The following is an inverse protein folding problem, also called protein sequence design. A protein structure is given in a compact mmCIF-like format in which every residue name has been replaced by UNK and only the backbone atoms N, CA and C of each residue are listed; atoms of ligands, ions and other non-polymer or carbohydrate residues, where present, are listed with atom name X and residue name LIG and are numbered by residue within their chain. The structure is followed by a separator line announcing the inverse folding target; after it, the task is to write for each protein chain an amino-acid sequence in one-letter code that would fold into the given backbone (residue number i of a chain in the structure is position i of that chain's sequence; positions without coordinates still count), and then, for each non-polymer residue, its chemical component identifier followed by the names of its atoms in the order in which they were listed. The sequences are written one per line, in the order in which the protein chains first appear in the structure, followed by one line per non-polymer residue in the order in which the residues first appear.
data_IF_976875738584
#
_entry.id   IF_976875738584
#
_cell.length_a   1.000
_cell.length_b   1.000
_cell.length_c   1.000
_cell.angle_alpha   90.00
_cell.angle_beta   90.00
_cell.angle_gamma   90.00
#
_symmetry.space_group_name_H-M   'P 1'
#
loop_
_entity.id
_entity.type
_entity.pdbx_description
1 polymer ?
#
# COMPACT_ATOMS: atom_id res chain seq x y z
N UNK A 1 51.78 25.98 40.75
CA UNK A 1 51.85 26.41 39.28
C UNK A 1 50.93 25.64 38.45
N UNK A 2 50.25 24.74 38.75
CA UNK A 2 49.15 23.99 37.57
C UNK A 2 47.61 25.32 37.78
N UNK A 3 47.31 25.65 39.02
CA UNK A 3 46.24 26.61 39.36
C UNK A 3 46.00 28.20 38.41
N UNK A 4 47.56 28.42 38.28
CA UNK A 4 48.00 29.41 37.54
C UNK A 4 47.88 29.76 35.95
N UNK A 5 47.85 28.25 35.64
CA UNK A 5 47.86 27.79 34.27
C UNK A 5 46.24 27.97 33.95
N UNK A 6 45.30 27.75 34.98
CA UNK A 6 43.99 27.40 34.67
C UNK A 6 43.46 29.06 34.64
N UNK A 7 43.68 29.71 35.55
CA UNK A 7 43.41 31.12 35.27
C UNK A 7 44.24 31.62 34.44
N UNK A 8 45.24 31.77 33.76
CA UNK A 8 45.75 32.04 32.01
C UNK A 8 45.18 32.02 31.40
N UNK A 9 44.33 30.68 31.66
CA UNK A 9 43.83 30.00 30.42
C UNK A 9 41.90 30.81 30.22
N UNK A 10 41.23 30.73 31.21
CA UNK A 10 40.11 31.56 31.73
C UNK A 10 40.35 33.26 31.35
N UNK A 11 41.72 34.04 31.87
CA UNK A 11 41.81 35.54 31.41
C UNK A 11 42.26 35.70 30.03
N UNK A 12 42.69 34.51 29.46
CA UNK A 12 42.89 34.57 27.99
C UNK A 12 41.59 34.30 26.87
N UNK A 13 40.70 33.24 27.85
CA UNK A 13 39.00 33.33 27.06
C UNK A 13 38.04 34.57 27.40
N UNK A 14 38.61 35.66 28.44
CA UNK A 14 37.97 36.99 28.53
C UNK A 14 38.21 37.48 27.24
N UNK A 15 39.44 37.42 26.38
CA UNK A 15 39.81 38.09 25.49
C UNK A 15 40.48 37.43 23.88
N UNK A 16 39.53 36.89 23.81
CA UNK A 16 39.84 36.05 22.77
C UNK A 16 38.56 36.21 21.52
N UNK A 17 38.84 36.73 20.52
CA UNK A 17 38.52 36.91 19.01
C UNK A 17 37.59 35.06 19.31
N UNK A 18 36.34 35.23 19.05
CA UNK A 18 34.96 34.27 18.85
C UNK A 18 36.13 33.51 17.19
N UNK A 19 36.34 32.22 17.89
CA UNK A 19 37.14 31.46 17.22
C UNK A 19 36.76 30.66 16.01
N UNK A 20 36.11 31.20 14.50
CA UNK A 20 35.76 31.09 13.31
C UNK A 20 36.78 29.30 12.74
N UNK A 21 35.82 28.31 12.58
CA UNK A 21 36.45 26.78 12.69
C UNK A 21 36.85 26.61 10.79
N UNK A 22 37.78 26.14 10.81
CA UNK A 22 37.92 26.05 8.84
C UNK A 22 38.74 24.54 9.03
N UNK A 23 38.96 23.80 7.58
CA UNK A 23 39.52 22.64 7.80
C UNK A 23 39.56 22.22 5.58
N UNK A 24 39.88 20.74 5.38
CA UNK A 24 39.50 20.59 4.16
C UNK A 24 38.00 19.26 4.72
N UNK A 25 37.56 19.27 3.23
CA UNK A 25 36.55 18.21 3.39
C UNK A 25 36.06 17.81 1.87
N UNK A 26 37.59 17.02 1.25
CA UNK A 26 37.93 16.70 0.00
C UNK A 26 39.25 17.08 -0.69
N UNK A 27 39.71 16.21 -1.73
CA UNK A 27 41.27 16.79 -1.92
C UNK A 27 41.16 18.74 -2.44
N UNK A 28 40.40 19.05 -3.07
CA UNK A 28 39.96 20.28 -3.76
C UNK A 28 38.73 21.07 -3.09
N UNK A 29 38.56 21.09 -1.96
CA UNK A 29 37.27 21.17 -0.84
C UNK A 29 37.93 22.04 0.62
N UNK A 30 37.50 22.71 0.67
CA UNK A 30 37.69 23.36 1.89
C UNK A 30 36.31 24.28 2.51
N UNK A 31 36.02 23.80 3.57
CA UNK A 31 34.77 24.01 4.47
C UNK A 31 35.51 25.83 5.59
N UNK A 32 34.67 26.22 5.90
CA UNK A 32 34.64 27.55 7.16
C UNK A 32 33.37 27.75 7.82
N UNK A 33 33.09 27.93 8.93
CA UNK A 33 32.23 27.86 9.91
C UNK A 33 32.28 28.91 10.78
N UNK A 34 31.37 30.36 10.89
CA UNK A 34 31.44 31.41 11.21
C UNK A 34 30.92 30.83 13.01
N UNK A 35 30.98 32.02 13.57
CA UNK A 35 30.17 31.56 14.94
C UNK A 35 28.89 31.80 14.93
N UNK A 36 28.12 32.21 13.84
CA UNK A 36 26.85 32.31 13.95
C UNK A 36 25.93 31.53 13.09
N UNK A 37 26.96 30.09 13.36
CA UNK A 37 26.41 28.65 13.16
C UNK A 37 26.31 28.74 11.04
N UNK A 38 27.47 29.43 10.21
CA UNK A 38 27.15 29.52 9.00
C UNK A 38 28.28 28.70 8.33
N UNK A 39 28.03 27.27 7.89
CA UNK A 39 28.88 26.72 6.85
C UNK A 39 28.96 27.01 5.78
N UNK A 40 30.38 27.27 5.29
CA UNK A 40 30.57 27.13 3.67
C UNK A 40 31.23 26.64 3.04
N UNK A 41 31.04 25.63 2.24
CA UNK A 41 31.76 25.27 1.40
C UNK A 41 32.18 25.41 0.19
N UNK A 42 33.62 25.39 -0.11
CA UNK A 42 34.49 25.83 -1.03
C UNK A 42 35.16 25.36 -1.97
N UNK A 43 35.85 25.54 -2.81
CA UNK A 43 36.10 24.86 -4.10
C UNK A 43 35.63 24.37 -5.13
N UNK A 44 36.40 23.23 -5.17
CA UNK A 44 35.94 22.14 -6.50
C UNK A 44 35.75 20.58 -6.71
N UNK A 45 34.82 20.04 -6.66
CA UNK A 45 34.71 19.09 -7.01
C UNK A 45 34.01 18.41 -5.63
N UNK A 46 34.37 17.02 -5.31
CA UNK A 46 33.35 16.40 -4.73
C UNK A 46 33.86 16.26 -3.12
N UNK A 47 32.82 16.32 -2.54
CA UNK A 47 32.51 16.13 -1.20
C UNK A 47 33.41 14.73 -0.37
N UNK A 48 33.97 15.06 0.54
CA UNK A 48 34.25 13.40 1.30
C UNK A 48 33.28 12.78 1.48
N UNK A 49 32.87 11.53 1.95
CA UNK A 49 32.45 10.54 2.21
C UNK A 49 32.41 10.34 4.04
N UNK A 50 31.59 10.48 5.07
CA UNK A 50 31.64 10.26 6.31
C UNK A 50 31.15 8.93 6.95
N UNK A 51 31.32 8.40 8.21
CA UNK A 51 30.19 7.51 8.20
C UNK A 51 30.23 7.64 10.00
N UNK A 52 29.06 7.70 10.58
CA UNK A 52 28.71 7.73 11.63
C UNK A 52 28.93 6.12 12.34
N UNK A 53 29.67 6.17 14.01
CA UNK A 53 30.21 7.16 14.39
C UNK A 53 31.48 7.34 14.16
N UNK A 54 32.53 6.48 13.17
CA UNK A 54 33.79 5.98 13.24
C UNK A 54 34.56 7.62 12.52
N UNK A 55 34.02 8.22 11.32
CA UNK A 55 34.73 9.20 10.64
C UNK A 55 33.54 10.39 10.55
N UNK A 56 33.17 10.91 11.75
CA UNK A 56 32.10 12.31 11.64
C UNK A 56 32.51 13.16 11.05
N UNK A 57 32.01 13.96 9.78
CA UNK A 57 32.23 15.39 9.42
C UNK A 57 32.58 15.80 10.49
N UNK A 58 33.58 17.10 10.01
CA UNK A 58 34.20 17.89 11.04
C UNK A 58 33.09 18.84 11.68
N UNK A 59 32.32 19.17 11.17
CA UNK A 59 31.23 20.38 12.14
C UNK A 59 30.09 19.86 12.60
N UNK A 60 30.17 18.47 13.15
CA UNK A 60 28.90 17.53 13.55
C UNK A 60 28.28 18.31 14.58
N UNK A 61 29.55 18.79 15.65
CA UNK A 61 28.77 19.39 17.35
C UNK A 61 28.91 20.65 17.38
N UNK A 62 29.09 21.24 15.91
CA UNK A 62 29.40 22.88 16.23
C UNK A 62 27.84 23.63 15.83
N UNK A 63 26.50 22.54 16.07
CA UNK A 63 25.21 23.20 15.94
C UNK A 63 25.01 24.23 14.52
N UNK A 64 25.61 23.73 13.10
CA UNK A 64 25.45 24.46 12.28
C UNK A 64 23.88 24.52 12.03
N UNK A 65 23.55 26.14 11.54
CA UNK A 65 22.36 26.90 11.74
C UNK A 65 22.26 27.04 10.19
N UNK A 66 23.10 26.91 8.94
CA UNK A 66 22.94 26.84 7.59
C UNK A 66 24.18 26.59 6.92
N UNK A 67 23.68 26.08 5.92
CA UNK A 67 24.74 25.45 4.54
C UNK A 67 24.99 26.43 3.87
N UNK A 68 26.33 26.85 3.04
CA UNK A 68 26.15 27.32 1.80
C UNK A 68 27.11 26.30 1.02
N UNK A 69 26.56 25.62 0.20
CA UNK A 69 27.51 24.39 -0.83
C UNK A 69 27.75 25.62 -1.70
N UNK A 70 29.05 25.99 -2.50
CA UNK A 70 30.15 26.36 -3.68
C UNK A 70 29.44 25.98 -4.90
N UNK A 71 29.02 27.40 -5.59
CA UNK A 71 29.23 26.74 -6.91
C UNK A 71 29.62 26.07 -8.03
N UNK A 72 30.83 25.27 -7.27
CA UNK A 72 32.25 24.29 -8.21
C UNK A 72 32.02 23.02 -7.64
N UNK A 73 31.06 22.57 -6.28
CA UNK A 73 30.70 21.48 -5.64
C UNK A 73 29.97 20.66 -6.92
N UNK A 74 30.47 19.07 -6.70
CA UNK A 74 29.65 18.48 -7.96
C UNK A 74 28.85 17.58 -7.18
N UNK A 75 29.22 17.19 -5.52
CA UNK A 75 28.66 16.16 -4.70
C UNK A 75 28.55 16.33 -3.58
N UNK A 76 27.75 16.40 -2.82
CA UNK A 76 27.62 16.18 -1.45
C UNK A 76 27.60 14.43 -1.12
N UNK A 77 29.28 14.76 0.09
CA UNK A 77 28.93 13.09 -0.10
C UNK A 77 28.41 12.10 1.14
N UNK A 78 28.61 11.00 1.47
CA UNK A 78 28.11 10.29 2.62
C UNK A 78 27.73 10.57 3.86
N UNK A 79 26.47 10.99 4.58
CA UNK A 79 26.68 11.34 6.21
C UNK A 79 26.99 12.82 5.92
N UNK A 80 27.21 13.47 5.33
CA UNK A 80 28.21 15.01 4.83
C UNK A 80 27.18 16.12 6.45
N UNK A 81 26.26 15.87 6.07
CA UNK A 81 25.30 17.14 6.85
C UNK A 81 24.28 16.21 7.88
N UNK A 82 24.85 15.17 8.28
CA UNK A 82 23.94 14.01 9.03
C UNK A 82 23.84 14.32 10.35
N UNK A 83 22.96 14.63 10.94
CA UNK A 83 22.60 14.91 12.78
C UNK A 83 23.08 16.25 12.57
N UNK A 84 23.05 16.90 11.73
CA UNK A 84 22.78 18.59 12.06
C UNK A 84 21.83 18.87 12.53
N UNK A 85 21.45 18.87 13.57
CA UNK A 85 20.03 19.11 14.43
C UNK A 85 19.27 20.60 14.41
N UNK A 86 20.32 21.36 14.65
CA UNK A 86 20.19 22.73 14.39
C UNK A 86 19.94 23.28 13.25
N UNK A 87 19.98 22.62 11.80
CA UNK A 87 20.06 23.21 10.61
C UNK A 87 18.90 23.69 9.79
N UNK A 88 18.46 25.11 9.69
CA UNK A 88 17.06 25.28 9.60
C UNK A 88 16.83 25.52 7.54
N UNK A 89 18.27 25.63 6.80
CA UNK A 89 18.19 25.90 5.62
C UNK A 89 19.84 25.30 5.07
N UNK A 90 19.30 25.26 3.82
CA UNK A 90 20.92 24.82 2.61
C UNK A 90 20.54 25.10 1.63
N UNK A 91 21.75 25.71 0.72
CA UNK A 91 21.88 26.20 -0.57
C UNK A 91 22.73 24.96 -1.29
N UNK A 92 22.00 24.55 -2.10
CA UNK A 92 22.88 23.71 -2.80
C UNK A 92 22.83 23.93 -4.49
N UNK A 93 24.22 24.56 -5.11
CA UNK A 93 23.95 24.71 -6.21
C UNK A 93 23.70 23.60 -7.27
N UNK A 94 23.79 24.26 -8.74
CA UNK A 94 22.96 23.14 -10.04
C UNK A 94 24.64 22.69 -10.23
N UNK A 95 25.64 22.70 -9.85
CA UNK A 95 26.93 22.08 -10.11
C UNK A 95 26.95 20.66 -9.44
N UNK A 96 25.84 20.20 -8.11
CA UNK A 96 25.67 19.57 -7.16
C UNK A 96 24.58 18.47 -8.58
N UNK A 97 25.36 17.17 -8.62
CA UNK A 97 24.90 16.38 -9.51
C UNK A 97 24.65 14.77 -9.02
N UNK A 98 25.12 14.56 -7.52
CA UNK A 98 24.83 13.65 -6.32
C UNK A 98 24.69 14.43 -4.99
N UNK A 99 23.39 13.90 -4.47
CA UNK A 99 23.27 14.01 -2.91
C UNK A 99 23.43 12.29 -2.35
N UNK A 100 24.42 11.93 -1.92
CA UNK A 100 24.62 10.82 -1.49
C UNK A 100 23.96 10.00 -0.49
N UNK A 101 23.83 9.04 -0.02
CA UNK A 101 23.04 8.05 0.92
C UNK A 101 23.24 9.20 2.60
N UNK A 102 22.16 9.18 3.27
CA UNK A 102 22.31 9.62 4.44
C UNK A 102 23.18 10.97 4.46
N UNK A 103 22.72 12.19 3.29
CA UNK A 103 23.74 13.24 3.53
C UNK A 103 22.92 14.37 4.48
N UNK A 104 21.86 14.00 4.26
CA UNK A 104 21.25 15.12 5.33
C UNK A 104 20.19 14.08 6.51
N UNK A 105 20.51 13.14 7.02
CA UNK A 105 19.72 12.19 7.82
C UNK A 105 19.75 13.00 8.97
N UNK A 106 18.83 13.15 9.77
CA UNK A 106 18.08 13.71 10.99
C UNK A 106 18.57 15.40 10.79
N UNK A 107 18.58 15.83 10.15
CA UNK A 107 18.28 17.46 10.18
C UNK A 107 17.11 17.82 10.93
N UNK A 108 17.16 17.48 11.90
CA UNK A 108 15.62 17.56 12.44
C UNK A 108 14.58 19.36 12.42
N UNK A 109 15.40 20.08 12.63
CA UNK A 109 15.41 21.25 12.18
C UNK A 109 15.12 22.00 10.84
N UNK A 110 15.13 20.81 9.55
CA UNK A 110 15.21 21.60 8.00
C UNK A 110 14.08 21.95 7.74
N UNK A 111 13.54 23.03 7.44
CA UNK A 111 11.94 23.29 7.05
C UNK A 111 11.96 23.44 5.11
N UNK A 112 12.51 23.28 4.73
CA UNK A 112 13.00 23.41 3.13
C UNK A 112 14.01 23.10 2.71
N UNK A 113 14.12 22.55 1.43
CA UNK A 113 15.03 21.85 0.46
C UNK A 113 14.61 21.85 -1.02
N UNK A 114 16.00 22.94 -1.65
CA UNK A 114 15.74 22.97 -3.22
C UNK A 114 16.42 22.03 -3.67
N UNK A 115 16.49 21.20 -4.07
CA UNK A 115 16.93 20.12 -4.88
C UNK A 115 17.51 20.57 -6.67
N UNK A 116 19.00 20.72 -6.98
CA UNK A 116 19.02 21.39 -7.93
C UNK A 116 18.94 20.85 -8.99
N UNK A 117 18.42 21.26 -10.16
CA UNK A 117 18.02 20.02 -11.57
C UNK A 117 19.08 19.81 -12.20
N UNK A 118 20.58 19.52 -11.64
CA UNK A 118 21.08 18.78 -12.17
C UNK A 118 21.17 17.61 -11.09
N UNK A 119 20.86 17.48 -10.09
CA UNK A 119 20.60 16.07 -9.37
C UNK A 119 19.52 14.99 -10.20
N UNK A 120 20.11 13.82 -10.43
CA UNK A 120 19.63 12.54 -10.91
C UNK A 120 18.85 11.52 -10.21
N UNK A 121 19.89 11.50 -8.88
CA UNK A 121 19.30 10.57 -7.74
C UNK A 121 19.23 11.24 -6.58
N UNK A 122 18.40 11.10 -5.64
CA UNK A 122 18.39 11.61 -4.38
C UNK A 122 18.90 9.94 -3.37
N UNK A 123 19.89 9.72 -2.89
CA UNK A 123 20.04 8.58 -2.26
C UNK A 123 19.89 7.78 -1.55
N UNK A 124 19.74 7.15 -0.89
CA UNK A 124 19.03 6.33 0.50
C UNK A 124 19.54 7.03 1.75
N UNK A 125 18.18 7.16 2.19
CA UNK A 125 17.80 7.93 3.51
C UNK A 125 18.42 9.55 3.68
N UNK A 126 19.06 9.93 2.07
CA UNK A 126 19.27 11.37 2.66
C UNK A 126 18.85 12.52 3.21
N UNK A 127 17.50 12.32 3.46
CA UNK A 127 17.04 12.95 4.15
C UNK A 127 16.11 12.55 5.06
N UNK A 128 16.15 11.50 5.49
CA UNK A 128 15.66 10.57 6.46
C UNK A 128 15.68 11.31 7.77
N UNK A 129 14.14 11.28 8.68
CA UNK A 129 14.33 12.24 10.08
C UNK A 129 14.63 14.02 9.60
N UNK A 130 14.15 14.04 8.57
CA UNK A 130 14.22 15.65 8.92
C UNK A 130 12.70 15.92 9.20
N UNK A 131 12.69 15.97 10.30
CA UNK A 131 10.56 16.03 11.04
C UNK A 131 10.25 17.28 10.50
N UNK A 132 11.38 18.72 10.22
CA UNK A 132 10.41 19.92 10.63
C UNK A 132 10.62 19.96 9.11
N UNK A 133 10.63 19.43 7.84
CA UNK A 133 10.35 19.86 6.61
C UNK A 133 9.12 19.73 6.45
N UNK A 134 8.79 21.08 5.51
CA UNK A 134 7.47 20.87 5.62
C UNK A 134 7.34 20.80 3.70
N UNK A 135 8.61 21.19 3.04
CA UNK A 135 7.96 21.33 1.32
C UNK A 135 9.74 21.00 0.93
N UNK A 136 9.48 19.40 -0.16
CA UNK A 136 10.96 19.65 -1.24
C UNK A 136 9.93 19.89 -2.25
N UNK A 137 11.23 20.76 -3.45
CA UNK A 137 11.02 20.37 -5.22
C UNK A 137 11.72 19.54 -5.41
N UNK A 138 11.35 18.60 -6.08
CA UNK A 138 11.95 17.82 -6.52
C UNK A 138 12.11 17.66 -8.40
N UNK A 139 13.37 18.19 -8.90
CA UNK A 139 13.48 18.73 -10.16
C UNK A 139 13.47 17.19 -11.12
N UNK A 140 12.59 17.59 -12.70
CA UNK A 140 12.41 16.83 -13.73
C UNK A 140 13.71 15.92 -14.03
N UNK A 141 15.20 16.20 -13.53
CA UNK A 141 16.32 15.20 -13.67
C UNK A 141 16.20 14.26 -12.70
N UNK A 142 15.66 14.39 -11.70
CA UNK A 142 15.79 12.76 -10.60
C UNK A 142 14.74 11.51 -11.38
N UNK A 143 15.60 10.49 -11.42
CA UNK A 143 15.49 9.30 -12.01
C UNK A 143 14.94 8.31 -10.97
N UNK A 144 15.36 8.63 -9.84
CA UNK A 144 15.10 7.40 -8.83
C UNK A 144 15.26 8.47 -7.11
N UNK A 145 14.38 8.15 -6.88
CA UNK A 145 14.02 8.58 -5.04
C UNK A 145 14.42 7.36 -3.99
N UNK A 146 15.58 7.27 -3.75
CA UNK A 146 16.00 5.95 -2.89
C UNK A 146 15.30 5.42 -1.67
N UNK A 147 15.60 4.28 -1.07
CA UNK A 147 15.33 3.89 -0.02
C UNK A 147 15.70 5.00 1.53
N UNK A 148 14.00 4.97 1.83
CA UNK A 148 14.23 5.62 2.69
C UNK A 148 14.43 7.48 3.08
N UNK A 149 14.36 7.53 1.54
CA UNK A 149 14.93 8.95 1.43
C UNK A 149 14.51 10.42 2.20
N UNK A 150 12.99 10.17 2.39
CA UNK A 150 12.60 11.24 2.86
C UNK A 150 11.52 10.60 3.98
N UNK A 151 12.09 9.33 4.69
CA UNK A 151 11.06 8.78 5.94
C UNK A 151 11.40 9.59 6.91
N UNK A 152 10.45 9.76 7.78
CA UNK A 152 10.15 10.66 9.25
C UNK A 152 10.05 12.09 8.48
N UNK A 153 9.53 12.34 7.56
CA UNK A 153 9.60 13.86 7.37
C UNK A 153 8.03 13.87 7.63
N UNK A 154 7.61 14.06 8.66
CA UNK A 154 6.81 14.40 9.65
C UNK A 154 5.90 15.17 8.95
N UNK A 155 6.47 16.71 9.00
CA UNK A 155 5.91 17.81 8.90
C UNK A 155 5.55 17.93 7.22
N UNK A 156 6.12 17.03 6.51
CA UNK A 156 5.89 17.21 4.85
C UNK A 156 4.56 17.18 4.56
N UNK A 157 3.95 18.54 4.04
CA UNK A 157 2.52 18.59 3.28
C UNK A 157 2.12 17.98 1.96
N UNK A 158 3.03 18.42 1.14
CA UNK A 158 3.45 18.59 -0.28
C UNK A 158 4.42 18.05 -0.54
N UNK A 159 4.67 17.03 -1.78
CA UNK A 159 5.44 16.47 -2.71
C UNK A 159 4.99 16.54 -4.20
N UNK A 160 6.07 17.38 -5.15
CA UNK A 160 5.52 16.72 -6.16
C UNK A 160 6.33 16.19 -6.51
N UNK A 161 6.42 14.91 -7.22
CA UNK A 161 6.71 13.89 -7.88
C UNK A 161 6.96 14.07 -9.12
N UNK A 162 8.43 13.94 -9.90
CA UNK A 162 8.52 14.91 -11.74
C UNK A 162 8.37 13.35 -12.33
N UNK A 163 7.96 13.73 -13.69
CA UNK A 163 7.51 12.68 -14.84
C UNK A 163 8.61 12.12 -15.03
N UNK A 164 10.30 12.38 -14.81
CA UNK A 164 11.19 11.62 -14.94
C UNK A 164 11.44 10.74 -13.91
N UNK A 165 10.51 10.88 -12.49
CA UNK A 165 10.81 9.47 -11.53
C UNK A 165 10.58 8.31 -12.54
N UNK A 166 11.60 6.93 -11.95
CA UNK A 166 10.83 6.11 -12.79
C UNK A 166 10.90 4.64 -11.21
N UNK A 167 11.73 5.13 -10.33
CA UNK A 167 11.64 4.63 -9.35
C UNK A 167 11.44 5.44 -7.76
N UNK A 168 10.45 4.55 -6.80
CA UNK A 168 10.42 5.24 -5.60
C UNK A 168 10.63 4.35 -4.64
N UNK A 169 11.50 4.38 -3.70
CA UNK A 169 12.18 3.15 -2.80
C UNK A 169 11.54 2.66 -1.85
N UNK A 170 12.29 1.98 -1.12
CA UNK A 170 11.04 1.11 -0.01
C UNK A 170 10.62 2.14 1.13
N UNK A 171 9.93 2.75 2.30
CA UNK A 171 9.76 3.59 3.11
C UNK A 171 9.98 5.30 2.31
N UNK A 172 10.56 5.09 1.13
CA UNK A 172 10.63 6.57 1.07
C UNK A 172 10.12 8.11 1.55
N UNK A 173 8.66 7.57 1.78
CA UNK A 173 7.71 8.56 2.48
C UNK A 173 7.36 8.32 3.68
N UNK A 174 7.60 6.88 3.97
CA UNK A 174 7.56 6.31 5.02
C UNK A 174 7.24 7.42 6.50
N UNK A 175 5.80 7.35 7.44
CA UNK A 175 5.78 8.28 8.35
C UNK A 175 5.43 10.02 7.84
N UNK A 176 5.52 10.29 6.54
CA UNK A 176 5.56 11.41 6.17
C UNK A 176 4.04 12.22 6.91
N UNK A 177 3.47 11.85 7.85
CA UNK A 177 2.20 12.11 8.62
C UNK A 177 1.22 13.17 7.94
N UNK A 178 1.92 14.52 7.80
CA UNK A 178 1.15 15.63 7.63
C UNK A 178 1.14 15.50 5.68
N UNK A 179 1.40 14.45 5.26
CA UNK A 179 1.22 14.53 3.78
C UNK A 179 0.19 14.53 3.19
N UNK A 180 -0.28 15.34 2.88
CA UNK A 180 -2.18 15.41 2.77
C UNK A 180 -2.71 14.68 1.21
N UNK A 181 -1.48 14.97 -0.19
CA UNK A 181 -1.93 14.18 -1.38
C UNK A 181 -0.14 14.26 -1.96
N UNK A 182 -0.49 13.25 -2.60
CA UNK A 182 1.10 12.49 -3.46
C UNK A 182 0.28 12.20 -4.79
N UNK A 183 0.91 13.00 -6.32
CA UNK A 183 0.53 12.67 -7.54
C UNK A 183 1.64 11.80 -7.46
N UNK A 184 1.30 10.41 -7.96
CA UNK A 184 2.86 9.32 -8.33
C UNK A 184 2.52 9.23 -10.05
N UNK A 185 3.79 10.10 -10.69
CA UNK A 185 3.00 9.79 -12.34
C UNK A 185 3.05 8.76 -12.89
N UNK A 186 2.77 8.94 -13.95
CA UNK A 186 2.68 7.16 -14.97
C UNK A 186 4.28 7.03 -15.48
N UNK A 187 5.19 7.39 -14.99
CA UNK A 187 6.81 7.40 -15.42
C UNK A 187 7.33 6.21 -14.10
N UNK A 188 6.58 6.49 -13.21
CA UNK A 188 6.78 5.13 -12.16
C UNK A 188 6.49 3.67 -11.87
N UNK A 189 7.58 2.93 -12.28
CA UNK A 189 7.49 1.57 -12.75
C UNK A 189 7.66 0.62 -11.26
N UNK A 190 7.81 1.16 -10.67
CA UNK A 190 8.57 0.71 -9.34
C UNK A 190 7.84 1.42 -7.99
N UNK A 191 7.48 0.99 -7.07
CA UNK A 191 6.87 2.06 -5.69
C UNK A 191 7.40 0.35 -4.89
N UNK A 192 8.55 0.91 -3.86
CA UNK A 192 9.10 0.24 -2.91
C UNK A 192 7.90 -0.32 -2.14
N UNK A 193 7.86 -1.03 -0.95
CA UNK A 193 7.33 -1.45 -0.07
C UNK A 193 7.41 -0.72 1.35
N UNK A 194 6.18 -0.57 2.08
CA UNK A 194 6.12 1.13 3.03
C UNK A 194 6.04 1.84 2.38
N UNK A 195 6.44 2.39 0.92
CA UNK A 195 6.89 3.67 0.29
C UNK A 195 6.08 4.94 0.72
N UNK A 196 4.61 4.64 0.95
CA UNK A 196 3.55 5.79 1.36
C UNK A 196 3.09 4.88 3.06
N UNK A 197 3.53 4.13 3.73
CA UNK A 197 3.04 4.05 5.24
C UNK A 197 3.68 4.88 6.20
N UNK A 198 2.25 4.86 7.24
CA UNK A 198 1.93 5.71 8.12
C UNK A 198 1.95 7.50 7.03
N UNK A 199 1.56 7.61 6.02
CA UNK A 199 0.91 8.87 5.52
C UNK A 199 -0.38 8.90 6.25
N UNK A 200 -0.45 9.53 7.49
CA UNK A 200 -1.78 9.21 8.21
C UNK A 200 -3.26 10.58 7.47
N UNK A 201 -2.22 11.61 6.74
CA UNK A 201 -2.96 12.41 6.31
C UNK A 201 -3.47 12.28 5.02
N UNK A 202 -2.95 11.40 3.67
CA UNK A 202 -3.07 11.07 2.68
C UNK A 202 -4.45 10.83 2.76
N UNK A 203 -4.95 11.53 2.03
CA UNK A 203 -7.03 11.54 1.21
C UNK A 203 -7.44 10.43 0.27
N UNK A 204 -6.36 10.86 -0.84
CA UNK A 204 -6.25 9.49 -2.62
C UNK A 204 -4.68 9.48 -2.74
N UNK A 205 -5.23 8.21 -3.27
CA UNK A 205 -4.33 8.19 -4.09
C UNK A 205 -4.51 7.70 -5.39
N UNK A 206 -3.94 7.81 -6.39
CA UNK A 206 -3.72 6.95 -7.29
C UNK A 206 -2.53 6.07 -8.42
N UNK A 207 -2.62 5.26 -8.46
CA UNK A 207 -1.63 4.18 -8.25
C UNK A 207 -1.47 3.84 -10.11
N UNK A 208 -0.16 4.77 -10.26
CA UNK A 208 0.06 4.47 -12.17
C UNK A 208 -0.33 3.45 -12.62
N UNK A 209 -0.19 3.54 -13.82
CA UNK A 209 -0.82 2.20 -14.73
C UNK A 209 0.44 1.88 -15.73
N UNK A 210 1.61 2.10 -15.28
CA UNK A 210 2.82 1.21 -15.41
C UNK A 210 3.43 0.50 -13.83
N UNK A 211 2.47 0.57 -12.81
CA UNK A 211 2.66 -0.08 -11.48
C UNK A 211 1.99 -1.47 -11.69
N UNK A 212 2.51 -3.17 -11.72
CA UNK A 212 2.19 -4.29 -12.04
C UNK A 212 1.85 -4.78 -10.43
N UNK A 213 2.37 -4.70 -9.40
CA UNK A 213 2.47 -4.76 -8.07
C UNK A 213 2.34 -3.62 -6.81
N UNK A 214 1.00 -3.44 -6.11
CA UNK A 214 1.43 -2.62 -4.76
C UNK A 214 1.81 -3.58 -3.69
N UNK A 215 3.34 -3.46 -3.21
CA UNK A 215 3.96 -3.99 -2.50
C UNK A 215 3.09 -3.92 -1.00
N UNK A 216 3.86 -4.48 -0.28
CA UNK A 216 3.90 -4.76 0.95
C UNK A 216 3.91 -3.59 1.51
N UNK A 217 2.28 -3.51 2.85
CA UNK A 217 2.54 -2.18 3.43
C UNK A 217 2.73 -0.85 2.93
N UNK A 218 2.02 -0.84 1.40
CA UNK A 218 3.21 0.35 0.81
C UNK A 218 2.24 1.40 1.12
N UNK A 219 0.85 1.64 1.50
CA UNK A 219 -0.14 2.56 1.83
C UNK A 219 -0.83 1.70 3.51
N UNK A 220 0.06 1.14 4.02
CA UNK A 220 -0.46 0.44 5.97
C UNK A 220 -0.25 1.67 6.52
N UNK A 221 -1.43 2.12 7.04
CA UNK A 221 -1.87 3.02 8.20
C UNK A 221 -1.82 4.70 7.40
N UNK A 222 -2.65 4.68 6.20
CA UNK A 222 -3.07 5.72 5.98
C UNK A 222 -4.45 5.98 6.10
N UNK A 223 -4.75 6.14 7.48
CA UNK A 223 -5.57 6.59 8.28
C UNK A 223 -7.00 7.26 7.76
N UNK A 224 -6.23 8.54 7.11
CA UNK A 224 -7.28 9.65 6.15
C UNK A 224 -7.76 8.63 4.31
N UNK A 225 -7.32 8.04 3.96
CA UNK A 225 -7.13 7.65 2.94
C UNK A 225 -8.82 7.09 2.68
N UNK A 226 -9.76 8.40 2.05
CA UNK A 226 -10.96 7.77 1.84
C UNK A 226 -11.57 7.17 0.38
N UNK A 227 -10.24 7.30 -0.43
CA UNK A 227 -10.32 6.48 -2.21
C UNK A 227 -9.02 6.50 -2.37
N UNK A 228 -8.85 4.86 -3.09
CA UNK A 228 -7.90 4.54 -4.00
C UNK A 228 -8.21 4.46 -5.28
N UNK A 229 -7.40 4.38 -6.34
CA UNK A 229 -7.91 4.04 -7.88
C UNK A 229 -6.61 3.05 -8.21
N UNK A 230 -6.89 1.88 -8.45
CA UNK A 230 -6.07 0.49 -8.49
C UNK A 230 -6.37 0.54 -9.97
N UNK A 231 -5.33 0.76 -10.82
CA UNK A 231 -5.35 0.20 -12.41
C UNK A 231 -5.22 -1.06 -12.91
N UNK A 232 -5.71 -1.07 -13.76
CA UNK A 232 -5.91 -2.82 -14.37
C UNK A 232 -4.38 -3.27 -14.91
N UNK A 233 -3.45 -2.89 -14.97
CA UNK A 233 -1.89 -2.94 -14.92
C UNK A 233 -1.78 -3.83 -13.35
N UNK A 234 -2.56 -3.79 -12.24
CA UNK A 234 -2.22 -4.21 -11.28
C UNK A 234 -2.56 -5.58 -11.00
N UNK A 235 -1.94 -6.54 -11.08
CA UNK A 235 -1.92 -8.10 -10.60
C UNK A 235 -1.99 -8.64 -8.96
N UNK A 236 -1.24 -7.64 -8.52
CA UNK A 236 -0.91 -8.22 -7.13
C UNK A 236 -1.31 -7.38 -6.71
N UNK A 237 -1.81 -7.70 -4.83
CA UNK A 237 -2.40 -6.46 -4.09
C UNK A 237 -1.10 -7.53 -2.61
N UNK A 238 0.22 -6.49 -2.46
CA UNK A 238 1.11 -7.26 -1.25
C UNK A 238 0.08 -7.86 0.03
N UNK A 239 1.05 -7.69 1.24
CA UNK A 239 0.36 -8.00 2.14
C UNK A 239 0.36 -7.06 2.99
N UNK A 240 -0.61 -6.17 3.93
CA UNK A 240 -0.92 -5.08 4.22
C UNK A 240 -0.53 -3.66 3.41
N UNK A 241 -1.09 -4.09 2.30
CA UNK A 241 -0.68 -2.55 1.67
C UNK A 241 -1.56 -1.64 1.87
N UNK A 242 -2.89 -1.91 2.10
CA UNK A 242 -3.65 -1.09 2.55
C UNK A 242 -4.32 -1.29 3.98
N UNK A 243 -3.53 -2.37 4.65
CA UNK A 243 -4.07 -2.26 5.98
C UNK A 243 -4.11 -0.85 6.71
N UNK A 244 -5.46 -0.47 7.94
CA UNK A 244 -5.31 0.40 8.86
C UNK A 244 -5.83 1.58 8.26
N UNK A 245 -5.91 1.34 7.10
CA UNK A 245 -7.07 2.68 5.86
C UNK A 245 -8.29 2.91 6.27
N UNK A 246 -8.65 3.45 7.81
CA UNK A 246 -9.22 3.29 8.41
C UNK A 246 -10.98 4.49 8.32
N UNK A 247 -10.26 5.29 7.02
CA UNK A 247 -11.46 6.06 6.39
C UNK A 247 -11.91 5.66 5.20
N UNK A 248 -11.07 4.28 4.66
CA UNK A 248 -11.88 3.76 3.14
C UNK A 248 -12.83 3.71 3.06
N UNK A 249 -13.99 4.09 2.05
CA UNK A 249 -15.04 3.15 2.36
C UNK A 249 -15.52 2.78 1.33
N UNK A 250 -14.79 2.72 0.41
CA UNK A 250 -15.04 1.17 -1.28
C UNK A 250 -13.57 1.02 -1.84
N UNK A 251 -13.74 0.42 -2.25
CA UNK A 251 -12.31 -0.37 -2.87
C UNK A 251 -12.87 -1.11 -4.57
N UNK A 252 -12.30 -0.75 -5.68
CA UNK A 252 -13.02 -1.61 -6.40
C UNK A 252 -11.34 -1.87 -6.83
N UNK A 253 -11.26 -3.66 -7.01
CA UNK A 253 -10.46 -4.32 -7.24
C UNK A 253 -10.12 -4.79 -8.70
N UNK A 254 -9.40 -4.14 -9.78
CA UNK A 254 -9.65 -4.26 -10.98
C UNK A 254 -9.83 -5.89 -11.34
N UNK A 255 -9.91 -6.55 -12.35
CA UNK A 255 -10.46 -7.78 -13.11
C UNK A 255 -8.71 -8.26 -13.54
N UNK A 256 -7.61 -8.07 -13.79
CA UNK A 256 -6.30 -8.33 -13.65
C UNK A 256 -5.81 -8.58 -13.02
N UNK A 257 -6.26 -8.18 -11.44
CA UNK A 257 -6.17 -8.84 -9.93
C UNK A 257 -5.83 -10.58 -9.49
N UNK A 258 -4.57 -11.05 -9.14
CA UNK A 258 -5.11 -12.70 -8.88
C UNK A 258 -4.91 -13.18 -7.74
N UNK A 259 -4.20 -11.95 -6.95
CA UNK A 259 -4.13 -12.29 -5.29
C UNK A 259 -3.92 -11.10 -4.58
N UNK A 260 -4.85 -11.34 -3.37
CA UNK A 260 -4.86 -10.04 -2.38
C UNK A 260 -4.19 -10.79 -0.86
N UNK A 261 -3.59 -10.66 -1.23
CA UNK A 261 -1.98 -10.45 0.12
C UNK A 261 -2.89 -10.58 1.47
N UNK A 262 -2.04 -11.22 2.61
CA UNK A 262 -2.72 -11.13 3.69
C UNK A 262 -2.99 -9.92 4.47
N UNK A 263 -3.87 -9.68 5.51
CA UNK A 263 -3.98 -8.63 6.25
C UNK A 263 -4.08 -7.33 4.81
N UNK A 264 -4.10 -7.05 3.65
CA UNK A 264 -4.21 -6.48 2.88
C UNK A 264 -5.17 -5.17 2.75
N UNK A 265 -6.38 -5.20 3.16
CA UNK A 265 -7.17 -4.48 3.44
C UNK A 265 -7.61 -4.78 4.90
N UNK A 266 -7.13 -4.95 6.03
CA UNK A 266 -6.98 -5.42 7.78
C UNK A 266 -7.51 -3.51 8.02
N UNK A 267 -8.72 -3.83 9.07
CA UNK A 267 -9.15 -3.00 9.70
C UNK A 267 -9.04 -1.33 9.02
N UNK A 268 -9.74 -1.82 7.22
CA UNK A 268 -10.32 -0.82 6.89
C UNK A 268 -11.79 -0.61 7.16
N UNK A 269 -12.28 -0.32 8.82
CA UNK A 269 -13.17 0.07 9.22
C UNK A 269 -14.23 0.81 8.67
N UNK A 270 -14.20 1.66 7.62
CA UNK A 270 -15.12 2.03 7.32
C UNK A 270 -15.74 1.64 6.05
N UNK A 271 -14.79 0.33 5.69
CA UNK A 271 -15.12 -0.35 4.17
C UNK A 271 -16.52 -0.60 4.23
N UNK A 272 -17.56 0.30 3.67
CA UNK A 272 -18.91 -0.28 3.39
C UNK A 272 -19.14 -1.86 2.17
N UNK A 273 -18.05 -1.39 1.02
CA UNK A 273 -18.28 -2.42 0.03
C UNK A 273 -17.43 -2.76 -0.45
N UNK A 274 -16.67 -4.27 -1.01
CA UNK A 274 -15.89 -4.60 -1.88
C UNK A 274 -16.07 -5.59 -2.54
N UNK A 275 -15.65 -4.66 -4.34
CA UNK A 275 -15.64 -5.94 -5.38
C UNK A 275 -14.50 -6.92 -5.34
N UNK A 276 -14.87 -8.10 -5.38
CA UNK A 276 -13.68 -9.05 -5.59
C UNK A 276 -14.05 -9.59 -7.08
N UNK A 277 -13.13 -9.49 -7.99
CA UNK A 277 -13.29 -10.05 -9.43
C UNK A 277 -12.64 -11.52 -9.58
N UNK A 278 -13.44 -12.01 -10.43
CA UNK A 278 -13.84 -13.56 -10.93
C UNK A 278 -11.94 -13.81 -11.20
N UNK A 279 -11.46 -12.91 -11.34
CA UNK A 279 -9.76 -12.94 -11.35
C UNK A 279 -9.01 -13.19 -10.10
N UNK A 280 -9.77 -13.54 -8.98
CA UNK A 280 -8.71 -13.59 -7.71
C UNK A 280 -8.54 -15.04 -7.61
N UNK A 281 -7.94 -15.55 -7.48
CA UNK A 281 -7.65 -17.19 -6.84
C UNK A 281 -7.96 -17.54 -5.11
N UNK A 282 -7.27 -16.44 -4.66
CA UNK A 282 -6.63 -16.56 -3.40
C UNK A 282 -7.01 -15.35 -2.94
N UNK A 283 -8.11 -15.21 -1.37
CA UNK A 283 -7.80 -14.33 -0.42
C UNK A 283 -7.16 -14.70 0.34
N UNK A 284 -6.11 -13.84 0.82
CA UNK A 284 -5.12 -14.47 1.81
C UNK A 284 -5.31 -13.60 3.40
N UNK A 285 -4.76 -14.57 4.55
CA UNK A 285 -5.02 -14.48 5.73
C UNK A 285 -5.36 -13.03 6.57
N UNK A 286 -6.77 -13.09 7.13
CA UNK A 286 -7.00 -11.40 8.00
C UNK A 286 -6.81 -10.49 6.87
N UNK A 287 -7.08 -10.77 5.33
CA UNK A 287 -7.14 -9.88 4.28
C UNK A 287 -8.15 -8.51 4.22
N UNK A 288 -9.48 -8.94 5.36
CA UNK A 288 -10.12 -7.63 5.53
C UNK A 288 -10.86 -8.05 6.69
N UNK A 289 -9.60 -8.41 7.43
CA UNK A 289 -10.16 -8.87 9.49
C UNK A 289 -10.34 -7.00 9.22
N UNK A 290 -11.59 -6.94 10.37
CA UNK A 290 -12.20 -5.99 11.02
C UNK A 290 -12.70 -4.73 10.45
N UNK A 291 -12.65 -5.16 8.80
CA UNK A 291 -13.39 -4.34 8.13
C UNK A 291 -15.33 -4.17 8.66
N UNK A 292 -14.98 -3.57 9.75
CA UNK A 292 -16.37 -3.73 10.52
C UNK A 292 -17.63 -2.68 9.76
N UNK A 293 -17.48 -2.03 9.05
CA UNK A 293 -18.67 -1.66 8.04
C UNK A 293 -19.39 -2.37 6.69
N UNK A 294 -18.29 -3.65 6.80
CA UNK A 294 -18.45 -4.21 5.45
C UNK A 294 -20.07 -4.54 5.69
N UNK A 295 -21.26 -4.31 4.85
CA UNK A 295 -22.37 -4.84 4.68
C UNK A 295 -22.40 -6.54 4.25
N UNK A 296 -21.92 -6.51 2.87
CA UNK A 296 -22.35 -8.26 2.20
C UNK A 296 -20.89 -8.03 1.47
N UNK A 297 -20.37 -9.41 1.45
CA UNK A 297 -19.27 -9.76 0.24
C UNK A 297 -19.45 -10.78 -0.59
N UNK A 298 -19.43 -10.44 -1.82
CA UNK A 298 -19.24 -11.83 -2.88
C UNK A 298 -18.03 -12.30 -2.77
N UNK A 299 -17.83 -13.40 -2.49
CA UNK A 299 -16.51 -14.36 -2.98
C UNK A 299 -16.54 -15.32 -4.27
N UNK A 300 -15.96 -14.57 -5.52
CA UNK A 300 -16.19 -14.92 -6.23
C UNK A 300 -16.19 -16.38 -7.01
N UNK A 301 -16.16 -16.99 -8.40
CA UNK A 301 -16.31 -18.40 -8.54
C UNK A 301 -14.74 -19.09 -8.91
N UNK A 302 -13.61 -18.10 -8.73
CA UNK A 302 -12.57 -18.37 -9.27
C UNK A 302 -11.61 -18.48 -7.55
N UNK A 303 -12.38 -18.01 -6.45
CA UNK A 303 -11.33 -18.26 -5.22
C UNK A 303 -11.72 -19.47 -5.11
N UNK A 304 -10.81 -20.05 -4.70
CA UNK A 304 -10.43 -21.56 -4.30
C UNK A 304 -10.34 -21.96 -2.83
N UNK A 305 -9.72 -21.01 -1.69
CA UNK A 305 -9.19 -20.82 -0.42
C UNK A 305 -9.85 -19.51 0.41
N UNK A 306 -10.49 -19.27 1.05
CA UNK A 306 -10.68 -18.50 1.73
C UNK A 306 -9.62 -18.39 3.11
N UNK A 307 -8.62 -17.52 3.15
CA UNK A 307 -7.66 -17.49 3.93
C UNK A 307 -7.76 -17.72 5.58
N UNK A 308 -7.39 -17.81 6.73
CA UNK A 308 -7.89 -18.01 8.32
C UNK A 308 -7.99 -16.24 8.56
N UNK A 309 -8.94 -15.76 9.35
CA UNK A 309 -9.60 -14.59 9.59
C UNK A 309 -9.79 -13.93 8.29
N UNK A 310 -9.91 -14.44 7.43
CA UNK A 310 -9.95 -13.34 6.12
C UNK A 310 -10.84 -12.27 6.28
N UNK A 311 -12.13 -12.61 7.00
CA UNK A 311 -13.25 -11.56 7.15
C UNK A 311 -13.68 -11.64 8.84
N UNK A 312 -12.58 -11.72 9.91
CA UNK A 312 -13.02 -12.15 11.04
C UNK A 312 -13.33 -10.08 11.65
N UNK A 313 -14.25 -9.94 12.31
CA UNK A 313 -14.74 -8.82 13.28
C UNK A 313 -14.97 -8.42 12.38
N UNK A 314 -15.56 -8.53 11.04
CA UNK A 314 -16.20 -7.66 10.18
C UNK A 314 -17.74 -7.62 10.80
N UNK A 315 -17.99 -6.84 11.54
CA UNK A 315 -19.32 -7.19 12.62
C UNK A 315 -20.46 -6.63 11.99
N UNK A 316 -20.49 -5.51 10.72
CA UNK A 316 -21.72 -5.38 10.16
C UNK A 316 -22.09 -6.14 8.97
N UNK A 317 -21.18 -7.08 8.96
CA UNK A 317 -21.68 -8.22 7.55
C UNK A 317 -23.05 -9.03 8.04
N UNK A 318 -23.74 -8.55 6.81
CA UNK A 318 -25.25 -9.09 6.90
C UNK A 318 -25.35 -10.29 6.15
N UNK A 319 -24.21 -10.12 5.26
CA UNK A 319 -24.57 -11.72 4.05
C UNK A 319 -23.21 -11.87 3.52
N UNK A 320 -22.97 -12.97 2.84
CA UNK A 320 -22.11 -13.61 2.34
C UNK A 320 -22.53 -14.62 1.26
N UNK A 321 -21.72 -14.00 0.14
CA UNK A 321 -21.96 -15.30 -1.05
C UNK A 321 -20.77 -15.53 -1.23
N UNK A 322 -20.64 -17.33 -1.35
CA UNK A 322 -19.47 -17.74 -1.54
C UNK A 322 -19.46 -18.58 -2.83
N UNK A 323 -18.37 -18.40 -3.73
CA UNK A 323 -18.42 -18.94 -4.86
C UNK A 323 -17.99 -20.44 -4.83
N UNK A 324 -18.64 -21.12 -6.53
CA UNK A 324 -18.78 -22.82 -6.44
C UNK A 324 -17.46 -23.33 -6.73
N UNK A 325 -16.16 -22.31 -6.72
CA UNK A 325 -15.32 -23.09 -6.65
C UNK A 325 -14.19 -23.54 -5.15
N UNK A 326 -14.95 -22.23 -4.32
CA UNK A 326 -14.23 -22.44 -2.56
C UNK A 326 -14.20 -23.97 -2.25
N UNK A 327 -13.10 -24.41 -1.98
CA UNK A 327 -13.12 -25.67 -1.22
C UNK A 327 -12.61 -25.87 0.30
N UNK A 328 -12.26 -24.63 0.79
CA UNK A 328 -11.77 -24.76 2.29
C UNK A 328 -11.92 -22.78 2.68
N UNK A 329 -12.43 -23.08 3.76
CA UNK A 329 -12.34 -22.08 4.71
C UNK A 329 -11.76 -21.97 5.58
N UNK A 330 -10.61 -21.21 5.85
CA UNK A 330 -9.64 -20.93 7.04
C UNK A 330 -10.14 -20.87 8.12
N UNK A 331 -9.18 -21.08 8.98
CA UNK A 331 -9.19 -21.06 10.97
C UNK A 331 -10.09 -19.40 11.31
N UNK A 332 -11.39 -19.36 11.87
CA UNK A 332 -11.82 -17.95 11.82
C UNK A 332 -12.57 -16.95 11.02
N UNK A 333 -12.24 -17.39 9.65
CA UNK A 333 -12.47 -16.59 8.80
C UNK A 333 -13.88 -15.68 8.62
N UNK A 334 -14.69 -16.48 9.51
CA UNK A 334 -15.54 -15.24 9.77
C UNK A 334 -16.07 -15.02 11.52
N UNK A 335 -15.37 -15.33 12.17
CA UNK A 335 -15.61 -15.56 13.40
C UNK A 335 -15.86 -13.70 13.70
N UNK A 336 -16.78 -13.67 14.89
CA UNK A 336 -17.48 -12.47 15.68
C UNK A 336 -18.22 -11.14 14.19
N UNK A 337 -18.70 -12.09 12.95
CA UNK A 337 -19.02 -11.44 12.50
C UNK A 337 -20.53 -11.82 12.94
N UNK A 338 -20.87 -10.93 13.96
CA UNK A 338 -22.31 -11.34 15.12
C UNK A 338 -23.70 -10.92 13.65
N UNK A 339 -23.44 -10.00 12.72
CA UNK A 339 -24.99 -9.37 12.31
C UNK A 339 -25.13 -10.26 11.17
N UNK A 340 -24.46 -11.65 10.85
CA UNK A 340 -24.97 -12.45 9.52
C UNK A 340 -26.06 -12.98 9.28
N UNK A 341 -26.76 -12.85 8.86
CA UNK A 341 -28.44 -13.22 8.17
C UNK A 341 -28.35 -14.30 7.34
N UNK A 342 -26.94 -14.20 6.39
CA UNK A 342 -27.59 -15.05 5.36
C UNK A 342 -26.05 -15.53 4.82
N UNK A 343 -26.33 -16.66 4.48
CA UNK A 343 -25.21 -17.12 3.78
C UNK A 343 -25.70 -17.85 3.01
N UNK A 344 -25.20 -17.63 1.66
CA UNK A 344 -25.33 -18.25 0.18
C UNK A 344 -24.14 -19.24 -0.27
N UNK A 345 -24.03 -20.18 -0.78
CA UNK A 345 -22.87 -21.13 -1.30
C UNK A 345 -23.20 -21.47 -2.72
N UNK A 346 -22.51 -21.32 -3.60
CA UNK A 346 -22.56 -21.83 -5.12
C UNK A 346 -21.81 -23.23 -4.98
N UNK A 347 -20.93 -23.49 -3.85
CA UNK A 347 -20.18 -24.77 -4.36
C UNK A 347 -20.99 -26.03 -3.97
N UNK A 348 -21.10 -26.88 -5.33
CA UNK A 348 -21.41 -28.50 -5.24
C UNK A 348 -21.01 -29.03 -3.78
N UNK A 349 -19.87 -29.28 -3.48
CA UNK A 349 -19.40 -30.12 -2.34
C UNK A 349 -19.12 -28.87 -1.62
N UNK A 350 -19.98 -29.41 -0.35
CA UNK A 350 -19.92 -28.41 1.05
C UNK A 350 -18.21 -27.66 1.36
N UNK A 351 -18.10 -26.60 0.96
CA UNK A 351 -16.11 -26.22 1.79
C UNK A 351 -15.74 -26.49 3.04
N UNK A 352 -14.77 -27.36 3.15
CA UNK A 352 -14.56 -27.55 4.27
C UNK A 352 -14.05 -26.56 5.46
N UNK A 353 -14.48 -26.01 6.67
CA UNK A 353 -14.31 -25.13 7.48
C UNK A 353 -13.57 -25.75 8.34
N UNK A 354 -12.06 -25.10 8.68
CA UNK A 354 -11.04 -25.21 9.80
C UNK A 354 -11.87 -24.60 11.04
N UNK A 355 -11.23 -24.25 12.26
CA UNK A 355 -11.75 -24.20 13.22
C UNK A 355 -12.56 -22.50 13.67
N UNK A 356 -13.22 -22.74 14.26
CA UNK A 356 -14.39 -21.31 14.54
C UNK A 356 -14.33 -20.58 13.62
N UNK A 357 -15.10 -21.37 12.30
CA UNK A 357 -14.60 -20.22 10.90
C UNK A 357 -16.21 -19.29 11.17
N UNK A 358 -16.95 -20.55 12.22
CA UNK A 358 -18.31 -19.16 12.19
C UNK A 358 -18.78 -18.91 13.55
N UNK A 359 -17.76 -18.89 14.62
CA UNK A 359 -17.86 -18.47 15.87
C UNK A 359 -18.57 -16.81 16.28
N UNK A 360 -19.32 -17.36 17.02
CA UNK A 360 -20.69 -15.99 17.24
C UNK A 360 -21.29 -15.21 16.45
N UNK A 361 -21.25 -16.62 15.40
CA UNK A 361 -22.89 -16.12 14.52
C UNK A 361 -23.81 -17.00 15.05
N UNK A 362 -25.31 -16.48 14.73
CA UNK A 362 -25.79 -17.50 15.33
C UNK A 362 -26.69 -17.77 14.12
N UNK A 363 -25.79 -19.55 13.97
CA UNK A 363 -25.78 -20.22 12.57
C UNK A 363 -27.73 -20.45 12.50
N UNK A 364 -28.32 -20.73 13.69
CA UNK A 364 -29.72 -21.17 13.80
C UNK A 364 -30.82 -20.50 13.24
N UNK A 365 -30.10 -18.88 13.36
CA UNK A 365 -30.66 -17.82 12.63
C UNK A 365 -30.17 -17.12 11.31
N UNK A 366 -29.31 -17.91 10.68
CA UNK A 366 -29.09 -17.57 10.25
C UNK A 366 -29.52 -18.58 8.43
N UNK A 367 -29.69 -17.80 7.83
CA UNK A 367 -30.08 -18.88 6.44
C UNK A 367 -29.60 -18.76 5.30
N UNK A 368 -29.22 -20.17 5.74
CA UNK A 368 -28.03 -20.95 4.47
C UNK A 368 -28.86 -21.01 3.22
N UNK A 369 -28.45 -20.76 2.03
CA UNK A 369 -28.71 -21.10 0.85
C UNK A 369 -27.85 -22.02 -0.20
N UNK A 370 -28.34 -23.12 -0.43
CA UNK A 370 -27.39 -23.94 -1.12
C UNK A 370 -27.55 -24.68 -2.29
N UNK A 371 -26.99 -25.16 -3.39
CA UNK A 371 -27.42 -26.10 -4.72
C UNK A 371 -28.66 -26.85 -4.23
N UNK A 372 -29.49 -27.24 -4.84
CA UNK A 372 -30.58 -27.79 -4.43
C UNK A 372 -30.10 -29.46 -4.41
N UNK A 373 -29.39 -29.67 -5.34
CA UNK A 373 -28.71 -31.13 -5.35
C UNK A 373 -27.77 -31.59 -4.24
N UNK A 374 -26.97 -30.32 -3.69
CA UNK A 374 -26.41 -30.27 -2.60
C UNK A 374 -26.89 -30.61 -1.08
N UNK A 375 -28.21 -29.97 -1.16
CA UNK A 375 -28.85 -29.90 0.11
C UNK A 375 -28.28 -30.72 1.14
N UNK A 376 -28.76 -32.27 1.01
CA UNK A 376 -28.27 -33.36 2.05
C UNK A 376 -26.85 -33.37 2.14
N UNK A 377 -25.83 -32.80 1.64
CA UNK A 377 -24.88 -32.84 1.18
C UNK A 377 -24.20 -31.68 2.76
N UNK A 378 -24.51 -30.63 2.49
CA UNK A 378 -24.88 -29.55 3.40
C UNK A 378 -24.94 -30.11 4.89
N UNK A 379 -26.36 -30.45 4.92
CA UNK A 379 -26.54 -31.19 6.34
C UNK A 379 -26.47 -32.44 6.78
N UNK A 380 -25.13 -32.91 6.13
CA UNK A 380 -24.63 -34.16 6.72
C UNK A 380 -23.10 -33.77 6.86
N UNK A 381 -22.71 -32.58 6.09
CA UNK A 381 -21.11 -31.78 7.07
C UNK A 381 -21.22 -31.06 8.15
N UNK A 382 -19.95 -31.31 9.23
CA UNK A 382 -20.46 -31.21 10.44
C UNK A 382 -20.10 -30.24 10.54
N UNK A 383 -19.13 -29.21 9.85
CA UNK A 383 -19.28 -27.66 9.33
C UNK A 383 -20.78 -26.78 9.16
N UNK A 384 -21.35 -27.32 8.62
CA UNK A 384 -22.95 -26.70 7.83
C UNK A 384 -23.93 -27.30 8.63
N UNK A 385 -23.95 -28.45 9.98
CA UNK A 385 -24.91 -28.80 10.28
C UNK A 385 -25.72 -28.42 10.81
N UNK A 386 -25.33 -27.46 12.07
CA UNK A 386 -25.66 -26.16 12.76
C UNK A 386 -26.80 -25.24 12.02
N UNK A 387 -26.68 -24.96 11.10
CA UNK A 387 -27.66 -24.12 9.99
C UNK A 387 -29.20 -24.90 10.20
N UNK A 388 -29.76 -24.81 10.84
CA UNK A 388 -31.21 -25.20 11.31
C UNK A 388 -32.13 -24.48 9.54
N UNK A 389 -31.74 -23.46 9.26
CA UNK A 389 -32.58 -22.69 8.10
C UNK A 389 -31.84 -22.52 6.84
N UNK A 390 -31.84 -24.04 6.39
CA UNK A 390 -31.00 -24.11 5.29
C UNK A 390 -32.05 -24.44 4.55
N UNK A 391 -31.92 -24.12 2.80
CA UNK A 391 -32.92 -24.66 1.64
C UNK A 391 -32.04 -24.61 0.48
N UNK A 392 -32.37 -25.30 -0.55
CA UNK A 392 -31.91 -25.79 -1.68
C UNK A 392 -32.48 -25.05 -2.86
N UNK A 393 -31.57 -23.65 -3.54
CA UNK A 393 -32.26 -22.89 -4.52
C UNK A 393 -31.72 -23.44 -5.87
N UNK A 394 -32.48 -23.40 -6.50
CA UNK A 394 -32.41 -23.87 -8.27
C UNK A 394 -31.43 -22.66 -9.08
N UNK A 395 -31.24 -21.22 -8.32
CA UNK A 395 -30.59 -20.23 -8.71
C UNK A 395 -28.38 -20.41 -9.32
N UNK A 396 -28.14 -21.38 -8.53
CA UNK A 396 -26.69 -21.81 -8.45
C UNK A 396 -26.20 -22.79 -9.70
N UNK A 397 -26.85 -22.72 -11.13
CA UNK A 397 -26.68 -22.96 -12.18
C UNK A 397 -26.13 -21.89 -12.79
N UNK A 398 -24.48 -21.55 -12.93
CA UNK A 398 -23.93 -20.86 -13.55
C UNK A 398 -23.31 -21.19 -14.86
N UNK A 399 -23.60 -22.64 -15.12
CA UNK A 399 -22.37 -23.43 -16.09
C UNK A 399 -23.29 -22.98 -17.47
N UNK A 400 -23.41 -22.21 -18.56
CA UNK A 400 -23.26 -22.15 -19.55
C UNK A 400 -21.70 -21.66 -20.00
N UNK A 401 -21.52 -21.84 -20.91
CA UNK A 401 -20.73 -20.78 -21.99
C UNK A 401 -21.85 -20.19 -23.33
N UNK A 402 -22.45 -19.04 -23.14
CA UNK A 402 -23.38 -18.49 -24.35
C UNK A 402 -21.87 -18.58 -25.27
N UNK A 403 -21.74 -19.15 -26.67
CA UNK A 403 -20.76 -19.09 -27.77
C UNK A 403 -21.90 -17.84 -28.49
N UNK A 404 -21.36 -17.13 -28.98
CA UNK A 404 -21.89 -16.15 -30.13
C UNK A 404 -21.87 -16.91 -31.15
N UNK A 405 -22.52 -17.75 -31.92
CA UNK A 405 -23.08 -17.92 -32.71
C UNK A 405 -24.45 -19.66 -33.41
N UNK A 406 -25.37 -18.13 -33.17
CA UNK A 406 -27.04 -17.80 -33.77
C UNK A 406 -27.55 -19.50 -33.23
N UNK A 407 -27.32 -20.28 -32.74
CA UNK A 407 -27.69 -21.51 -33.33
C UNK A 407 -27.11 -22.21 -31.83
N UNK A 408 -27.94 -22.68 -30.94
CA UNK A 408 -27.68 -23.35 -29.97
C UNK A 408 -28.80 -25.18 -29.95
N UNK A 409 -27.69 -26.18 -29.31
CA UNK A 409 -28.61 -26.94 -29.08
C UNK A 409 -28.82 -27.04 -27.48
N UNK A 410 -30.99 -27.22 -27.37
CA UNK A 410 -31.11 -26.83 -26.31
C UNK A 410 -31.36 -28.42 -25.40
N UNK A 411 -31.89 -28.33 -24.18
CA UNK A 411 -31.76 -29.79 -23.61
C UNK A 411 -32.99 -29.07 -22.73
N UNK A 412 -33.75 -30.76 -22.14
CA UNK A 412 -34.46 -30.34 -20.95
C UNK A 412 -34.03 -30.33 -19.50
N UNK A 413 -33.97 -30.10 -18.62
CA UNK A 413 -33.18 -30.35 -17.56
C UNK A 413 -33.05 -31.70 -16.85
N UNK A 414 -33.86 -32.50 -17.64
CA UNK A 414 -33.23 -33.71 -17.46
C UNK A 414 -32.06 -34.13 -18.30
N UNK A 415 -31.24 -33.71 -19.41
CA UNK A 415 -30.67 -34.18 -20.29
C UNK A 415 -31.18 -34.53 -21.57
N UNK A 416 -32.42 -34.34 -21.92
CA UNK A 416 -33.30 -35.00 -22.77
C UNK A 416 -32.94 -34.09 -24.01
N UNK A 417 -32.38 -34.20 -25.12
CA UNK A 417 -31.87 -32.93 -26.03
C UNK A 417 -33.64 -33.20 -26.91
N UNK A 418 -33.64 -31.02 -26.69
CA UNK A 418 -35.01 -30.83 -27.18
C UNK A 418 -35.06 -30.06 -28.72
N UNK A 419 -34.06 -29.23 -29.12
CA UNK A 419 -33.79 -28.72 -30.37
C UNK A 419 -32.24 -28.83 -30.32
N UNK A 420 -32.11 -29.19 -31.78
CA UNK A 420 -30.78 -28.86 -31.85
C UNK A 420 -30.35 -27.63 -32.85
N UNK A 421 -29.39 -26.96 -32.95
CA UNK A 421 -28.92 -25.81 -33.53
C UNK A 421 -29.89 -24.91 -33.93
N UNK A 422 -31.07 -24.67 -32.68
CA UNK A 422 -32.06 -23.83 -32.62
C UNK A 422 -31.53 -22.14 -32.64
N UNK A 423 -32.30 -21.46 -33.41
CA UNK A 423 -31.87 -20.53 -33.50
C UNK A 423 -32.55 -19.43 -32.22
N UNK A 424 -32.09 -18.44 -31.74
CA UNK A 424 -33.04 -17.58 -30.67
C UNK A 424 -34.68 -17.42 -30.84
N UNK A 425 -35.42 -17.41 -31.78
CA UNK A 425 -36.70 -17.54 -31.71
C UNK A 425 -37.22 -18.49 -31.74
N UNK A 426 -36.92 -19.69 -32.08
CA UNK A 426 -36.78 -21.14 -32.06
C UNK A 426 -36.99 -21.40 -30.24
N UNK A 427 -35.77 -20.80 -29.26
CA UNK A 427 -35.45 -20.96 -27.64
C UNK A 427 -37.07 -20.55 -27.32
N UNK A 428 -37.23 -19.01 -27.91
CA UNK A 428 -38.17 -18.18 -27.19
C UNK A 428 -39.74 -18.84 -27.46
N UNK A 429 -39.86 -19.30 -28.19
CA UNK A 429 -41.45 -20.32 -28.89
C UNK A 429 -41.16 -21.66 -27.80
N UNK A 430 -40.04 -22.03 -27.00
CA UNK A 430 -40.41 -23.02 -25.86
C UNK A 430 -41.30 -22.66 -24.92
N UNK A 431 -42.10 -24.05 -25.01
CA UNK A 431 -43.06 -24.15 -23.74
C UNK A 431 -42.52 -23.50 -22.77
N UNK A 432 -43.34 -22.61 -21.48
CA UNK A 432 -42.92 -22.03 -20.50
C UNK A 432 -41.75 -22.79 -19.76
N UNK A 433 -40.76 -22.95 -19.14
CA UNK A 433 -39.86 -23.92 -18.58
C UNK A 433 -38.54 -23.70 -18.28
N UNK A 434 -37.95 -24.75 -17.21
CA UNK A 434 -36.45 -24.45 -17.18
C UNK A 434 -35.92 -25.23 -18.60
N UNK A 435 -34.98 -24.86 -19.44
CA UNK A 435 -33.73 -25.47 -20.54
C UNK A 435 -32.59 -24.81 -20.00
N UNK A 436 -32.24 -26.08 -20.68
CA UNK A 436 -30.56 -25.84 -20.75
C UNK A 436 -29.74 -25.68 -22.21
N UNK A 437 -29.48 -23.79 -22.34
CA UNK A 437 -28.95 -23.69 -23.83
C UNK A 437 -27.33 -23.35 -23.73
N UNK A 438 -26.95 -24.18 -24.35
CA UNK A 438 -25.24 -24.09 -24.57
C UNK A 438 -24.61 -24.62 -23.22
N UNK A 439 -25.68 -25.03 -22.27
CA UNK A 439 -25.05 -25.27 -20.79
C UNK A 439 -25.63 -24.29 -19.50
N UNK A 440 -26.35 -22.88 -20.32
CA UNK A 440 -27.33 -22.16 -19.51
C UNK A 440 -28.53 -22.74 -18.84
N UNK A 441 -29.06 -22.73 -17.57
CA UNK A 441 -30.36 -22.75 -17.44
C UNK A 441 -31.01 -21.45 -17.47
N UNK A 442 -31.60 -21.30 -18.65
CA UNK A 442 -32.32 -20.17 -18.93
C UNK A 442 -34.09 -20.26 -18.65
N UNK A 443 -34.89 -19.47 -18.37
CA UNK A 443 -35.81 -20.01 -17.63
C UNK A 443 -36.90 -19.26 -19.32
N UNK A 444 -37.38 -19.79 -19.86
CA UNK A 444 -38.86 -19.38 -20.62
C UNK A 444 -39.85 -19.03 -19.95
N UNK A 445 -40.31 -17.76 -19.73
CA UNK A 445 -41.60 -17.03 -19.17
C UNK A 445 -43.38 -17.22 -19.40
#
# INVERSE_FOLDING_TARGET
MKQIYILLIALLMGLSAKAESSGTCGPNLKWHLTDDGVLTISGKGEMDDYSVPYNSAPWRYFGVKRIIVGDSVTTIGEYAFSYCSSLTSVTIPNSVTTIKEYAFSNCSSLTSVTIPNSVTTIGDNAFNGCSSLTSVTIPNSVTTIGDNAFNGCSSLTSVTIPNSVTTIGGWAFNGCSSLTSVTIPNSVTTIGGWAFSDCSSITSVTIPNSVTTIREYTFDNCSSLTSVTIPNSVTTIGGWAFSGCGSLTSVTIPNSVTTIGGWAFSICSSLTSVTIPNSVTTIGDNAFMGCSSLTSVTIPNSVTRIGSEAFSDCTNLQKVNIGNSVKTIGEFAFNKCTNITQISSEAVVPPTCESGVFFYINTSKCKLIVPKNSLDAYKQAYQWEDFSLIEGSTTGITNTVYNKAGLADVYTINGAKRLSKASTDEINALPKGVYIVNGKKIIIK
#
